data_IF_684674414768
#
_entry.id   IF_684674414768
#
_cell.length_a   1.000
_cell.length_b   1.000
_cell.length_c   1.000
_cell.angle_alpha   90.00
_cell.angle_beta   90.00
_cell.angle_gamma   90.00
#
_symmetry.space_group_name_H-M   'P 1'
#
loop_
_entity.id
_entity.type
_entity.pdbx_description
1 polymer ?
#
# COMPACT_ATOMS: atom_id res chain seq x y z
N UNK A 1 -16.80 -13.94 -10.45
CA UNK A 1 -16.34 -14.93 -9.73
C UNK A 1 -15.10 -14.12 -9.02
N UNK A 2 -15.34 -13.96 -7.95
CA UNK A 2 -13.53 -13.16 -7.08
C UNK A 2 -12.29 -14.12 -7.04
N UNK A 3 -11.24 -13.67 -7.44
CA UNK A 3 -10.18 -14.48 -7.35
C UNK A 3 -9.21 -14.12 -6.20
N UNK A 4 -8.59 -14.89 -5.40
CA UNK A 4 -7.44 -15.01 -4.57
C UNK A 4 -6.12 -15.27 -5.23
N UNK A 5 -5.19 -14.48 -4.49
CA UNK A 5 -3.81 -14.65 -4.51
C UNK A 5 -3.00 -14.57 -3.65
N UNK A 6 -2.03 -15.49 -3.88
CA UNK A 6 -1.34 -15.68 -2.38
C UNK A 6 -0.06 -14.46 -2.54
N UNK A 7 0.12 -13.77 -3.43
CA UNK A 7 1.18 -13.16 -3.88
C UNK A 7 0.64 -12.05 -4.68
N UNK A 8 1.08 -11.02 -4.50
CA UNK A 8 1.35 -9.64 -6.12
C UNK A 8 1.48 -10.23 -6.96
N UNK A 9 0.49 -10.73 -8.16
CA UNK A 9 0.53 -10.90 -9.88
C UNK A 9 1.78 -10.08 -10.16
N UNK A 10 2.07 -10.46 -11.20
CA UNK A 10 3.04 -9.66 -12.09
C UNK A 10 2.52 -8.67 -12.76
N UNK A 11 1.79 -9.34 -13.40
CA UNK A 11 0.62 -7.75 -14.45
C UNK A 11 0.01 -7.39 -13.69
N UNK A 12 -0.31 -6.82 -12.13
CA UNK A 12 -1.04 -6.28 -11.30
C UNK A 12 0.08 -5.03 -11.34
N UNK A 13 1.57 -5.01 -10.84
CA UNK A 13 2.32 -4.45 -10.45
C UNK A 13 2.24 -3.20 -11.63
N UNK A 14 2.22 -3.36 -12.93
CA UNK A 14 2.16 -1.84 -13.34
C UNK A 14 0.76 -1.11 -13.08
N UNK A 15 -0.17 -1.42 -13.05
CA UNK A 15 -1.51 -1.12 -12.49
C UNK A 15 -0.99 -0.66 -10.79
N UNK A 16 -0.69 -1.12 -10.20
CA UNK A 16 -0.48 -0.74 -8.70
C UNK A 16 0.58 0.16 -8.82
N UNK A 17 1.58 0.64 -9.70
CA UNK A 17 2.15 1.66 -9.58
C UNK A 17 1.77 3.05 -10.41
N UNK A 18 0.59 2.94 -10.90
CA UNK A 18 -0.16 3.86 -11.78
C UNK A 18 -0.88 4.79 -10.89
N UNK A 19 -0.83 4.39 -9.10
CA UNK A 19 -2.04 5.03 -8.77
C UNK A 19 -1.03 6.26 -8.22
N UNK A 20 -2.37 7.42 -8.40
CA UNK A 20 -1.43 8.30 -7.64
C UNK A 20 -1.70 8.39 -5.91
N UNK A 21 -2.74 7.81 -4.88
CA UNK A 21 -2.91 8.01 -4.05
C UNK A 21 -3.62 6.50 -4.08
N UNK A 22 -4.01 5.88 -2.59
CA UNK A 22 -4.02 4.65 -2.43
C UNK A 22 -4.35 5.09 -0.96
N UNK A 23 -5.29 3.63 -0.25
CA UNK A 23 -5.45 3.88 1.03
C UNK A 23 -4.72 2.47 2.17
N UNK A 24 -4.51 3.14 2.86
CA UNK A 24 -4.27 2.17 4.24
C UNK A 24 -4.99 1.76 5.23
N UNK A 25 -5.36 0.71 5.51
CA UNK A 25 -6.19 0.36 6.76
C UNK A 25 -5.86 -0.53 7.72
N UNK A 26 -6.17 -0.20 9.24
CA UNK A 26 -5.69 -1.03 10.37
C UNK A 26 -6.62 -2.01 11.00
N UNK A 27 -6.93 -3.17 11.00
CA UNK A 27 -7.88 -3.68 11.87
C UNK A 27 -7.58 -3.41 13.60
N UNK A 28 -8.40 -3.08 14.18
CA UNK A 28 -8.66 -2.97 15.52
C UNK A 28 -8.24 -4.22 16.01
N UNK A 29 -7.60 -4.38 17.22
CA UNK A 29 -7.67 -5.53 17.98
C UNK A 29 -8.92 -5.92 18.62
N UNK A 30 -9.79 -4.86 19.45
CA UNK A 30 -11.19 -5.28 19.80
C UNK A 30 -12.57 -5.51 18.71
N UNK A 31 -13.30 -6.27 18.89
CA UNK A 31 -14.29 -6.23 17.66
C UNK A 31 -15.22 -4.95 18.04
N UNK A 32 -15.04 -3.94 19.44
CA UNK A 32 -15.40 -2.71 18.82
C UNK A 32 -14.90 -1.59 18.74
N UNK A 33 -13.88 -1.86 18.54
CA UNK A 33 -12.41 -0.61 17.84
C UNK A 33 -12.89 -0.28 16.45
N UNK A 34 -12.72 0.94 16.03
CA UNK A 34 -12.85 1.88 14.56
C UNK A 34 -11.49 1.28 14.21
N UNK A 35 -11.95 1.30 12.34
CA UNK A 35 -10.78 0.59 11.55
C UNK A 35 -10.14 2.16 11.07
N UNK A 36 -8.97 2.29 11.50
CA UNK A 36 -8.50 3.60 11.07
C UNK A 36 -7.94 3.05 9.37
N UNK A 37 -8.63 4.38 8.64
CA UNK A 37 -7.96 4.05 7.38
C UNK A 37 -7.80 5.85 6.43
N UNK A 38 -6.20 5.51 5.90
CA UNK A 38 -6.09 6.88 5.60
C UNK A 38 -5.70 7.02 4.63
N UNK A 39 -5.76 8.05 3.67
CA UNK A 39 -5.19 8.16 1.97
C UNK A 39 -3.65 8.56 2.38
N UNK A 40 -3.03 8.00 1.17
CA UNK A 40 -1.55 8.47 0.96
C UNK A 40 -1.70 8.54 -0.34
N UNK A 41 -0.71 9.29 -1.04
CA UNK A 41 -0.66 9.62 -2.26
C UNK A 41 0.77 9.77 -2.46
N UNK A 42 1.32 10.68 -3.76
CA UNK A 42 2.11 11.01 -4.57
C UNK A 42 2.95 10.16 -5.13
N UNK A 43 3.50 10.00 -6.30
CA UNK A 43 4.35 9.34 -6.59
C UNK A 43 5.72 8.91 -6.33
N UNK A 44 6.10 7.74 -6.15
CA UNK A 44 7.49 7.34 -5.54
C UNK A 44 6.63 6.77 -3.87
N UNK A 45 5.75 6.71 -3.50
CA UNK A 45 4.99 6.54 -2.00
C UNK A 45 4.93 5.42 -1.56
N UNK A 46 4.39 4.40 -2.78
CA UNK A 46 3.91 2.91 -2.99
C UNK A 46 4.98 2.58 -3.15
N UNK A 47 5.87 1.46 -2.77
CA UNK A 47 7.08 0.87 -3.53
C UNK A 47 6.98 -0.73 -2.94
N UNK A 48 7.20 -1.58 -4.06
CA UNK A 48 7.65 -2.61 -4.05
C UNK A 48 8.37 -3.57 -3.86
N UNK A 49 9.10 -4.21 -2.87
CA UNK A 49 9.82 -4.73 -2.91
C UNK A 49 10.38 -6.16 -3.54
N UNK A 50 8.97 -6.94 -3.23
CA UNK A 50 8.97 -8.58 -3.87
C UNK A 50 7.00 -8.66 -3.75
N UNK A 51 7.05 -10.08 -4.37
CA UNK A 51 5.46 -10.17 -4.31
C UNK A 51 4.75 -10.43 -2.91
N UNK A 52 5.35 -10.54 -2.27
CA UNK A 52 4.62 -9.92 -0.93
C UNK A 52 5.16 -9.15 0.06
N UNK A 53 6.32 -8.26 -0.51
CA UNK A 53 6.79 -6.95 0.66
C UNK A 53 6.63 -5.93 -0.31
N UNK A 54 5.61 -4.61 1.06
CA UNK A 54 5.84 -3.59 0.05
C UNK A 54 6.00 -2.68 1.14
N UNK A 55 6.82 -1.74 1.05
CA UNK A 55 6.67 -0.19 1.97
C UNK A 55 5.88 0.82 1.61
N UNK A 56 5.89 1.81 2.22
CA UNK A 56 5.25 2.70 1.94
C UNK A 56 5.82 4.25 2.86
N UNK A 57 6.80 4.81 1.91
CA UNK A 57 7.26 6.09 2.18
C UNK A 57 6.52 6.73 3.02
N UNK A 58 7.40 7.10 4.12
CA UNK A 58 6.61 8.73 4.65
C UNK A 58 7.10 9.93 4.17
N UNK A 59 5.84 10.92 4.06
CA UNK A 59 6.13 12.36 4.05
C UNK A 59 7.19 12.50 4.63
N UNK A 60 8.07 13.91 4.32
CA UNK A 60 9.26 14.09 4.43
C UNK A 60 10.42 13.92 5.02
N UNK A 61 10.56 12.54 3.99
CA UNK A 61 11.90 11.63 3.66
C UNK A 61 12.73 12.30 2.21
N UNK A 62 12.62 13.43 1.95
CA UNK A 62 13.25 14.69 1.71
C UNK A 62 14.66 13.64 1.89
N UNK A 63 15.80 12.68 0.84
CA UNK A 63 16.98 12.64 1.34
C UNK A 63 17.56 13.52 1.09
N UNK A 64 18.64 13.80 2.40
CA UNK A 64 19.32 14.02 2.92
C UNK A 64 20.57 13.78 1.70
N UNK A 65 20.66 14.38 0.31
CA UNK A 65 21.70 14.58 -0.17
C UNK A 65 22.79 14.77 0.57
#
# INVERSE_FOLDING_TARGET
MVQFYSDIPDFLIPWIQAQKMFWVATAPLSPTGHINVSPKGYEGTFNIVDSKTVYVRRGNDRART
#
